data_IF_987722014183
#
_entry.id   IF_987722014183
#
_cell.length_a   1.000
_cell.length_b   1.000
_cell.length_c   1.000
_cell.angle_alpha   90.00
_cell.angle_beta   90.00
_cell.angle_gamma   90.00
#
_symmetry.space_group_name_H-M   'P 1'
#
loop_
_entity.id
_entity.type
_entity.pdbx_description
1 polymer ?
#
# COMPACT_ATOMS: atom_id res chain seq x y z
N UNK A 1 0.27 16.45 -8.53
CA UNK A 1 0.96 15.26 -7.10
C UNK A 1 2.74 15.30 -7.28
N UNK A 2 3.20 16.48 -7.16
CA UNK A 2 4.48 16.55 -6.78
C UNK A 2 4.69 17.45 -5.73
N UNK A 3 5.32 16.93 -4.65
CA UNK A 3 5.36 17.41 -2.82
C UNK A 3 4.26 16.74 -2.20
N UNK A 4 4.35 15.38 -2.00
CA UNK A 4 4.33 14.99 -0.93
C UNK A 4 5.83 15.21 0.27
N UNK A 5 5.88 16.26 0.52
CA UNK A 5 6.95 16.91 1.54
C UNK A 5 8.32 16.84 0.54
N UNK A 6 8.10 17.87 0.02
CA UNK A 6 9.49 18.46 -0.22
C UNK A 6 9.50 20.28 -0.71
N UNK A 7 9.49 20.97 -0.31
CA UNK A 7 9.34 22.73 -0.70
C UNK A 7 10.76 23.06 -0.43
N UNK A 8 11.77 23.90 -1.69
CA UNK A 8 12.95 23.90 -1.43
C UNK A 8 14.18 24.88 -0.98
N UNK A 9 13.45 24.96 -0.03
CA UNK A 9 14.23 26.17 1.26
C UNK A 9 14.47 25.63 2.78
N UNK A 10 16.31 25.13 2.95
CA UNK A 10 16.31 24.64 3.83
C UNK A 10 16.22 24.78 5.29
N UNK A 11 14.36 23.93 5.08
CA UNK A 11 14.28 23.64 6.69
C UNK A 11 13.13 23.12 6.65
N UNK A 12 13.20 21.72 5.77
CA UNK A 12 12.00 20.75 5.20
C UNK A 12 11.85 19.72 6.66
N UNK A 13 10.61 20.47 7.38
CA UNK A 13 10.30 19.13 8.16
C UNK A 13 9.98 18.32 7.77
N UNK A 14 10.74 17.48 7.93
CA UNK A 14 10.94 15.72 7.72
C UNK A 14 9.34 15.33 8.58
N UNK A 15 8.34 15.70 8.55
CA UNK A 15 7.15 15.28 9.31
C UNK A 15 6.78 13.82 9.39
N UNK A 16 6.99 12.77 10.05
CA UNK A 16 6.74 11.32 10.16
C UNK A 16 5.32 11.19 10.13
N UNK A 17 4.94 11.06 8.84
CA UNK A 17 3.73 10.74 8.31
C UNK A 17 2.55 9.59 9.21
N UNK A 18 3.43 9.03 9.92
CA UNK A 18 2.58 7.50 10.40
C UNK A 18 2.25 8.11 11.82
N UNK A 19 3.89 8.79 12.31
CA UNK A 19 3.20 9.39 13.89
C UNK A 19 1.94 10.29 13.71
N UNK A 20 1.75 11.06 12.67
CA UNK A 20 0.28 11.80 13.13
C UNK A 20 -0.73 11.23 12.22
N UNK A 21 -0.95 10.22 11.54
CA UNK A 21 -1.62 9.09 11.25
C UNK A 21 -1.62 8.63 12.29
N UNK A 22 -1.26 7.74 12.86
CA UNK A 22 -1.39 6.72 14.62
C UNK A 22 -2.06 7.86 15.57
N UNK A 23 -1.47 8.94 15.21
CA UNK A 23 -1.94 10.10 16.70
C UNK A 23 -3.50 10.43 16.27
N UNK A 24 -3.82 10.65 14.97
CA UNK A 24 -4.99 10.89 13.92
C UNK A 24 -5.96 9.75 14.13
N UNK A 25 -5.54 8.63 14.24
CA UNK A 25 -6.36 6.91 14.79
C UNK A 25 -6.58 7.19 15.84
N UNK A 26 -5.90 7.45 17.16
CA UNK A 26 -5.85 7.31 18.48
C UNK A 26 -6.89 8.29 19.12
N UNK A 27 -6.77 9.70 18.42
CA UNK A 27 -7.51 10.59 19.25
C UNK A 27 -8.75 10.54 18.55
N UNK A 28 -8.74 10.64 17.03
CA UNK A 28 -10.43 10.66 16.81
C UNK A 28 -11.05 9.46 15.92
N UNK A 29 -12.08 9.27 16.72
CA UNK A 29 -12.35 7.68 16.18
C UNK A 29 -13.46 7.99 15.04
N UNK A 30 -13.66 9.25 14.56
CA UNK A 30 -14.10 9.25 13.06
C UNK A 30 -13.08 9.15 12.06
N UNK A 31 -11.97 9.47 12.59
CA UNK A 31 -10.94 9.03 11.80
C UNK A 31 -10.43 7.45 11.24
N UNK A 32 -10.29 6.94 12.44
CA UNK A 32 -10.36 5.41 12.01
C UNK A 32 -11.51 4.40 11.78
N UNK A 33 -12.74 5.16 11.81
CA UNK A 33 -13.66 4.52 11.06
C UNK A 33 -13.93 5.01 9.50
N UNK A 34 -13.30 6.02 9.30
CA UNK A 34 -13.35 6.33 7.70
C UNK A 34 -11.71 5.48 7.52
N UNK A 35 -11.08 5.08 8.01
CA UNK A 35 -10.08 4.50 7.45
C UNK A 35 -10.04 2.75 7.32
N UNK A 36 -11.18 2.33 8.23
CA UNK A 36 -11.40 1.21 8.28
C UNK A 36 -12.55 1.01 6.93
N UNK A 37 -13.07 1.36 6.29
CA UNK A 37 -14.59 2.27 5.43
C UNK A 37 -13.24 1.69 4.28
N UNK A 38 -12.13 3.12 4.26
CA UNK A 38 -10.95 2.93 2.75
C UNK A 38 -10.54 1.28 2.63
N UNK A 39 -10.06 0.72 4.01
CA UNK A 39 -9.85 -0.27 4.20
C UNK A 39 -10.50 -1.31 3.06
N UNK A 40 -11.67 -1.28 3.87
CA UNK A 40 -12.66 -2.66 3.34
C UNK A 40 -13.07 -2.23 1.86
N UNK A 41 -13.06 -1.05 1.29
CA UNK A 41 -12.92 -0.90 -0.67
C UNK A 41 -11.92 -0.99 -0.95
N UNK A 42 -11.06 -1.08 -0.40
CA UNK A 42 -9.81 -1.36 -0.79
C UNK A 42 -9.17 -3.00 -1.30
N UNK A 43 -9.22 -3.30 0.00
CA UNK A 43 -9.91 -5.15 -0.10
C UNK A 43 -11.01 -5.87 -1.23
N UNK A 44 -12.08 -4.98 -1.64
CA UNK A 44 -13.34 -5.23 -2.01
C UNK A 44 -12.52 -5.01 -3.59
N UNK A 45 -11.98 -4.01 -3.84
CA UNK A 45 -11.53 -3.60 -5.43
C UNK A 45 -10.29 -4.82 -5.46
N UNK A 46 -9.51 -5.06 -4.41
CA UNK A 46 -8.58 -6.35 -4.95
C UNK A 46 -9.11 -7.39 -5.28
N UNK A 47 -10.02 -7.75 -4.13
CA UNK A 47 -10.40 -9.46 -4.38
C UNK A 47 -11.39 -9.24 -6.04
N UNK A 48 -11.65 -7.89 -6.03
CA UNK A 48 -12.37 -8.33 -7.49
C UNK A 48 -11.25 -8.21 -8.97
N UNK A 49 -10.26 -7.68 -8.35
CA UNK A 49 -9.12 -7.90 -9.76
C UNK A 49 -8.13 -9.25 -9.59
N UNK A 50 -8.38 -9.63 -8.88
CA UNK A 50 -7.81 -11.25 -8.10
C UNK A 50 -8.32 -12.14 -8.69
N UNK A 51 -9.99 -12.11 -8.54
CA UNK A 51 -11.01 -13.36 -9.11
C UNK A 51 -11.40 -12.95 -10.77
N UNK A 52 -11.09 -11.89 -10.80
CA UNK A 52 -10.58 -11.58 -12.79
C UNK A 52 -9.53 -12.05 -13.54
N UNK A 53 -8.43 -12.10 -12.89
CA UNK A 53 -7.33 -12.39 -13.11
C UNK A 53 -7.41 -14.25 -13.04
N UNK A 54 -7.99 -14.59 -12.04
CA UNK A 54 -8.16 -16.31 -12.05
C UNK A 54 -8.95 -16.63 -12.96
N UNK A 55 -10.33 -16.03 -12.98
CA UNK A 55 -11.27 -16.80 -14.29
C UNK A 55 -10.56 -16.52 -15.75
N UNK A 56 -9.81 -15.56 -15.75
CA UNK A 56 -8.91 -15.49 -17.28
C UNK A 56 -7.78 -16.42 -17.35
N UNK A 57 -7.65 -17.06 -16.27
CA UNK A 57 -6.40 -18.05 -16.08
C UNK A 57 -4.63 -16.85 -16.09
N UNK A 58 -5.07 -15.96 -15.90
CA UNK A 58 -3.39 -15.24 -15.73
C UNK A 58 -3.09 -15.68 -15.10
N UNK A 59 -3.73 -16.19 -13.65
CA UNK A 59 -2.82 -16.66 -12.07
C UNK A 59 -3.48 -17.51 -11.68
N UNK A 60 -2.75 -18.40 -11.24
CA UNK A 60 -3.09 -19.73 -10.20
C UNK A 60 -2.76 -19.99 -9.03
N UNK A 61 -3.32 -20.28 -7.73
CA UNK A 61 -3.38 -20.05 -6.88
C UNK A 61 -4.09 -20.96 -5.88
N UNK A 62 -3.40 -21.64 -4.58
CA UNK A 62 -4.22 -22.21 -3.73
C UNK A 62 -5.48 -20.99 -2.73
N UNK A 63 -5.04 -20.11 -2.22
CA UNK A 63 -5.19 -18.86 -1.73
C UNK A 63 -6.58 -18.74 -2.06
N UNK A 64 -6.91 -17.79 -0.80
CA UNK A 64 -8.58 -17.12 -1.49
C UNK A 64 -7.94 -15.51 -1.86
N UNK A 65 -9.27 -15.10 -2.53
CA UNK A 65 -8.94 -13.36 -3.50
C UNK A 65 -8.78 -12.59 -2.22
N UNK A 66 -9.42 -13.00 -0.98
CA UNK A 66 -8.72 -11.80 0.35
C UNK A 66 -7.30 -12.50 0.61
N UNK A 67 -7.00 -13.43 1.02
CA UNK A 67 -5.49 -13.42 1.30
C UNK A 67 -4.39 -12.71 0.41
N UNK A 68 -4.65 -13.22 -1.32
CA UNK A 68 -3.78 -12.48 -1.87
C UNK A 68 -4.61 -10.75 -1.84
N UNK A 69 -5.31 -10.68 -1.92
CA UNK A 69 -5.85 -8.83 -1.74
C UNK A 69 -5.12 -8.49 -0.28
N UNK A 70 -4.90 -9.06 0.62
CA UNK A 70 -4.11 -8.67 2.11
C UNK A 70 -2.79 -8.58 1.61
N UNK A 71 -2.00 -9.54 0.87
CA UNK A 71 -0.67 -9.70 0.74
C UNK A 71 -0.37 -8.18 -0.15
N UNK A 72 -0.72 -8.06 -1.17
CA UNK A 72 -0.89 -6.32 -2.11
C UNK A 72 -0.88 -5.74 -1.13
N UNK A 73 -1.81 -5.10 -0.31
CA UNK A 73 -2.39 -4.17 0.55
C UNK A 73 -1.01 -4.09 1.47
N UNK A 74 -0.88 -5.01 2.46
CA UNK A 74 0.26 -5.29 3.66
C UNK A 74 1.37 -4.72 2.72
N UNK A 75 1.98 -5.72 1.75
CA UNK A 75 3.00 -4.94 1.17
C UNK A 75 3.38 -3.69 0.24
N UNK A 76 1.98 -3.13 0.20
CA UNK A 76 1.92 -1.59 0.41
C UNK A 76 2.52 -0.95 1.36
N UNK A 77 1.87 -1.34 2.58
CA UNK A 77 1.70 -0.45 3.74
C UNK A 77 3.58 -0.87 4.20
N UNK A 78 4.12 -1.97 4.04
CA UNK A 78 5.36 -2.17 4.55
C UNK A 78 6.31 -1.15 3.66
N UNK A 79 6.17 -1.52 2.20
CA UNK A 79 6.99 -0.69 1.59
C UNK A 79 7.10 1.17 1.55
N UNK A 80 5.47 1.35 2.00
CA UNK A 80 5.80 2.69 2.36
C UNK A 80 6.41 3.40 4.08
N UNK A 81 6.34 2.09 4.75
CA UNK A 81 6.97 2.61 5.83
C UNK A 81 8.61 2.28 6.13
N UNK A 82 9.48 1.20 4.92
CA UNK A 82 10.24 1.34 4.49
C UNK A 82 10.64 2.77 3.88
N UNK A 83 10.23 2.81 3.16
CA UNK A 83 10.40 4.06 2.07
C UNK A 83 10.70 5.50 2.92
N UNK A 84 10.22 5.49 3.69
CA UNK A 84 10.05 6.44 4.70
C UNK A 84 11.37 6.86 5.90
N UNK A 85 11.73 5.08 6.06
CA UNK A 85 12.66 5.06 6.95
C UNK A 85 14.25 4.57 6.07
N UNK A 86 14.11 4.62 4.72
CA UNK A 86 15.39 4.76 4.18
C UNK A 86 16.10 5.67 2.88
N UNK A 87 17.21 6.13 3.38
CA UNK A 87 18.30 7.01 2.36
C UNK A 87 18.48 7.15 1.19
N UNK A 88 17.86 5.77 0.40
CA UNK A 88 17.83 5.69 -0.94
C UNK A 88 17.52 6.26 -1.74
N UNK A 89 18.21 6.84 -3.20
CA UNK A 89 17.50 7.60 -4.16
C UNK A 89 16.34 7.62 -4.98
N UNK A 90 15.52 5.83 -4.56
CA UNK A 90 15.03 5.10 -5.46
C UNK A 90 13.48 6.39 -5.38
N UNK A 91 12.83 5.99 -6.03
CA UNK A 91 11.19 6.40 -6.23
C UNK A 91 10.37 5.71 -5.66
N UNK A 92 9.49 5.82 -4.51
CA UNK A 92 8.55 5.25 -4.02
C UNK A 92 7.68 4.17 -5.00
N UNK A 93 6.96 4.57 -6.01
CA UNK A 93 6.70 3.85 -6.98
C UNK A 93 7.56 2.79 -7.52
N UNK A 94 8.91 2.99 -7.31
CA UNK A 94 10.02 1.75 -7.99
C UNK A 94 9.99 0.67 -7.10
N UNK A 95 10.12 0.67 -5.58
CA UNK A 95 9.69 -0.05 -4.79
C UNK A 95 8.36 -0.98 -4.78
N UNK A 96 7.22 -0.12 -4.59
CA UNK A 96 5.99 -0.78 -4.99
C UNK A 96 5.45 -1.81 -6.03
N UNK A 97 6.21 -0.87 -7.59
CA UNK A 97 5.71 -1.82 -8.89
C UNK A 97 6.73 -3.01 -8.37
N UNK A 98 7.98 -2.85 -7.98
CA UNK A 98 8.88 -4.30 -7.99
C UNK A 98 8.25 -5.03 -7.28
N UNK A 99 7.83 -4.76 -5.91
CA UNK A 99 6.92 -5.35 -5.02
C UNK A 99 5.84 -6.46 -5.56
N UNK A 100 5.04 -5.32 -6.24
CA UNK A 100 3.46 -6.07 -6.92
C UNK A 100 4.44 -7.03 -7.97
N UNK A 101 5.24 -6.31 -8.94
CA UNK A 101 5.97 -7.58 -9.82
C UNK A 101 6.25 -9.01 -9.53
N UNK A 102 6.81 -8.95 -7.98
CA UNK A 102 7.56 -9.77 -7.57
C UNK A 102 5.91 -11.01 -7.03
N UNK A 103 4.89 -10.37 -6.13
CA UNK A 103 4.12 -11.08 -5.74
C UNK A 103 3.38 -11.60 -7.62
N UNK A 104 3.22 -10.62 -8.25
CA UNK A 104 2.21 -11.45 -9.48
C UNK A 104 3.07 -12.63 -10.21
N UNK A 105 4.41 -12.15 -10.34
CA UNK A 105 5.00 -13.67 -11.08
C UNK A 105 5.37 -14.50 -10.18
N UNK A 106 5.03 -14.64 -9.52
CA UNK A 106 4.68 -16.11 -8.64
C UNK A 106 3.23 -16.62 -8.34
N UNK A 107 2.39 -15.79 -8.68
CA UNK A 107 1.14 -16.42 -9.05
C UNK A 107 0.75 -16.56 -10.49
N UNK A 108 1.12 -16.03 -11.70
CA UNK A 108 1.44 -16.49 -13.21
C UNK A 108 1.67 -17.35 -13.65
N UNK A 109 0.78 -17.51 -14.39
CA UNK A 109 0.96 -18.71 -15.13
C UNK A 109 1.67 -18.67 -16.48
#
# INVERSE_FOLDING_TARGET
MRNLVADSSNNAFNFNFFLILFEAASRFPEFLKLELKLHKKDIKAWKSIISVAQKKGEIKTVSSDEEIANLFLYCTDGVFLRFINNDKPKAFKDFLLNTYDTIYKNLKI
#
